data_IF_136139731537
#
_entry.id   IF_136139731537
#
_cell.length_a   1.000
_cell.length_b   1.000
_cell.length_c   1.000
_cell.angle_alpha   90.00
_cell.angle_beta   90.00
_cell.angle_gamma   90.00
#
_symmetry.space_group_name_H-M   'P 1'
#
loop_
_entity.id
_entity.type
_entity.pdbx_description
1 polymer ?
#
# COMPACT_ATOMS: atom_id res chain seq x y z
N UNK A 1 15.11 14.79 29.98
CA UNK A 1 14.74 14.90 28.59
C UNK A 1 15.98 13.82 28.66
N UNK A 2 15.27 12.77 27.93
CA UNK A 2 15.10 11.30 27.42
C UNK A 2 15.95 11.87 25.99
N UNK A 3 16.94 10.81 26.12
CA UNK A 3 18.09 10.39 25.09
C UNK A 3 17.74 9.82 23.83
N UNK A 4 16.99 10.42 22.59
CA UNK A 4 16.39 9.15 21.80
C UNK A 4 17.22 8.52 20.80
N UNK A 5 18.67 8.60 21.01
CA UNK A 5 19.16 8.29 19.62
C UNK A 5 20.28 7.15 20.14
N UNK A 6 19.60 6.31 20.79
CA UNK A 6 20.43 4.93 20.82
C UNK A 6 19.64 3.89 19.28
N UNK A 7 20.37 3.82 18.49
CA UNK A 7 20.47 3.08 17.22
C UNK A 7 20.96 1.69 17.76
N UNK A 8 19.04 0.75 17.84
CA UNK A 8 19.45 -0.88 18.66
C UNK A 8 19.85 -1.45 17.13
N UNK A 9 21.63 -1.55 16.78
CA UNK A 9 21.48 -2.09 15.83
C UNK A 9 21.49 -1.72 14.74
N UNK A 10 21.21 -2.89 13.47
CA UNK A 10 21.47 -2.07 12.63
C UNK A 10 20.03 -1.11 11.93
N UNK A 11 19.09 -0.85 12.77
CA UNK A 11 17.65 -0.30 12.49
C UNK A 11 17.61 0.60 12.62
N UNK A 12 17.43 1.75 12.23
CA UNK A 12 17.78 3.68 12.07
C UNK A 12 16.13 3.42 11.79
N UNK A 13 15.10 4.65 12.87
CA UNK A 13 13.81 4.93 13.04
C UNK A 13 13.34 5.93 12.29
N UNK A 14 14.46 6.76 11.55
CA UNK A 14 14.68 7.93 10.70
C UNK A 14 14.49 6.96 8.62
N UNK A 15 14.67 6.27 9.11
CA UNK A 15 14.63 5.33 7.84
C UNK A 15 13.31 4.62 7.44
N UNK A 16 12.01 4.89 8.90
CA UNK A 16 11.34 3.79 8.55
C UNK A 16 9.78 4.06 7.48
N UNK A 17 9.73 3.56 5.99
CA UNK A 17 8.53 4.02 5.31
C UNK A 17 7.37 3.03 5.23
N UNK A 18 6.46 3.71 5.36
CA UNK A 18 5.04 2.57 5.16
C UNK A 18 4.74 2.77 3.32
N UNK A 19 5.01 1.70 2.91
CA UNK A 19 5.01 1.21 1.67
C UNK A 19 3.08 1.04 0.97
N UNK A 20 2.51 0.38 2.07
CA UNK A 20 1.46 0.01 1.59
C UNK A 20 0.04 1.27 0.69
N UNK A 21 -1.08 1.21 0.43
CA UNK A 21 -1.60 1.86 -0.08
C UNK A 21 -3.45 1.45 -0.08
N UNK A 22 -4.18 2.31 0.38
CA UNK A 22 -5.69 1.72 0.35
C UNK A 22 -6.38 2.80 -0.72
N UNK A 23 -7.97 2.18 -1.40
CA UNK A 23 -8.62 3.36 -1.65
C UNK A 23 -10.13 2.22 -1.66
N UNK A 24 -11.45 3.13 -2.37
CA UNK A 24 -12.46 2.27 -2.02
C UNK A 24 -13.52 3.55 -3.64
N UNK A 25 -14.12 2.46 -4.33
CA UNK A 25 -15.00 3.14 -4.77
C UNK A 25 -16.61 3.14 -4.21
N UNK A 26 -17.30 3.95 -4.35
CA UNK A 26 -18.47 3.77 -3.96
C UNK A 26 -19.46 4.44 -5.27
N UNK A 27 -20.84 3.52 -5.08
CA UNK A 27 -21.79 3.96 -6.42
C UNK A 27 -22.83 4.59 -5.47
N UNK A 28 -23.19 6.27 -5.89
CA UNK A 28 -24.02 6.97 -5.11
C UNK A 28 -25.34 6.54 -5.97
N UNK A 29 -25.40 6.40 -7.16
CA UNK A 29 -26.50 6.09 -7.76
C UNK A 29 -27.65 4.99 -7.68
N UNK A 30 -27.27 4.05 -6.82
CA UNK A 30 -27.80 2.83 -6.34
C UNK A 30 -28.27 1.59 -7.39
N UNK A 31 -26.95 2.05 -8.82
CA UNK A 31 -27.45 0.82 -9.78
C UNK A 31 -26.08 0.02 -9.45
N UNK A 32 -27.10 -1.36 -9.50
CA UNK A 32 -25.85 -2.37 -9.75
C UNK A 32 -25.13 -2.44 -11.08
N UNK A 33 -23.67 -2.81 -11.26
CA UNK A 33 -22.87 -2.44 -12.37
C UNK A 33 -21.83 -3.00 -11.78
N UNK A 34 -20.86 -3.92 -13.05
CA UNK A 34 -19.69 -4.57 -12.85
C UNK A 34 -18.56 -3.97 -12.95
N UNK A 35 -18.84 -2.49 -13.28
CA UNK A 35 -17.58 -1.24 -13.53
C UNK A 35 -17.36 -1.09 -12.18
N UNK A 36 -17.86 -1.02 -11.23
CA UNK A 36 -17.42 -0.61 -9.78
C UNK A 36 -16.04 -1.54 -9.75
N UNK A 37 -16.58 -3.29 -10.55
CA UNK A 37 -14.48 -3.95 -10.28
C UNK A 37 -13.77 -3.52 -10.71
N UNK A 38 -14.28 -3.23 -12.33
CA UNK A 38 -13.26 -2.80 -13.27
C UNK A 38 -12.21 -1.84 -12.87
N UNK A 39 -12.51 -0.67 -11.93
CA UNK A 39 -12.20 0.38 -11.76
C UNK A 39 -11.88 0.14 -10.31
N UNK A 40 -12.20 -0.58 -9.56
CA UNK A 40 -11.41 -1.20 -8.46
C UNK A 40 -9.89 -2.00 -8.80
N UNK A 41 -9.69 -2.82 -9.93
CA UNK A 41 -8.86 -3.50 -10.34
C UNK A 41 -7.97 -2.66 -10.82
N UNK A 42 -8.17 -2.06 -11.33
CA UNK A 42 -7.34 -0.39 -12.01
C UNK A 42 -6.58 0.15 -10.93
N UNK A 43 -7.22 0.47 -9.93
CA UNK A 43 -6.74 1.41 -8.81
C UNK A 43 -5.89 -0.11 -8.21
N UNK A 44 -6.09 -0.88 -7.80
CA UNK A 44 -5.23 -2.20 -7.72
C UNK A 44 -3.86 -1.64 -7.92
N UNK A 45 -3.69 -2.54 -9.34
CA UNK A 45 -3.04 -2.11 -10.54
C UNK A 45 -2.06 -0.55 -9.89
N UNK A 46 -2.36 0.48 -10.03
CA UNK A 46 -1.75 1.56 -9.62
C UNK A 46 -1.04 1.72 -8.54
N UNK A 47 -1.99 1.29 -7.21
CA UNK A 47 -0.28 0.53 -5.85
C UNK A 47 0.78 -0.49 -6.43
N UNK A 48 0.64 -1.01 -7.05
CA UNK A 48 1.91 -1.89 -7.49
C UNK A 48 3.28 -1.74 -6.79
N UNK A 49 3.72 -0.27 -7.61
CA UNK A 49 4.76 0.40 -6.92
C UNK A 49 5.03 0.25 -5.32
N UNK A 50 3.51 -0.03 -4.91
CA UNK A 50 3.90 0.45 -3.31
C UNK A 50 3.29 -1.28 -2.55
N UNK A 51 3.43 -2.29 -3.55
CA UNK A 51 3.33 -3.21 -2.90
C UNK A 51 4.45 -4.29 -2.77
N UNK A 52 4.61 -5.03 -1.20
CA UNK A 52 5.54 -6.16 -1.47
C UNK A 52 5.95 -6.90 -2.79
N UNK A 53 6.91 -7.15 -3.28
CA UNK A 53 7.45 -8.18 -4.34
C UNK A 53 8.42 -9.08 -3.76
N UNK A 54 8.18 -10.32 -4.08
CA UNK A 54 9.10 -11.74 -3.72
C UNK A 54 10.07 -11.65 -4.18
N UNK A 55 11.51 -12.16 -4.27
CA UNK A 55 12.70 -12.44 -5.07
C UNK A 55 12.34 -12.76 -6.37
N UNK A 56 11.38 -13.89 -6.51
CA UNK A 56 10.77 -14.40 -7.80
C UNK A 56 10.25 -13.32 -8.59
N UNK A 57 10.15 -11.99 -8.24
CA UNK A 57 9.13 -10.59 -9.31
C UNK A 57 7.79 -11.00 -9.57
N UNK A 58 7.34 -12.12 -8.99
CA UNK A 58 5.88 -12.52 -9.49
C UNK A 58 5.18 -12.91 -8.04
N UNK A 59 5.67 -13.07 -7.15
CA UNK A 59 4.74 -13.18 -5.86
C UNK A 59 5.02 -11.40 -4.92
N UNK A 60 3.70 -11.21 -4.88
CA UNK A 60 3.23 -10.17 -4.28
C UNK A 60 1.77 -10.52 -2.93
#
# INVERSE_FOLDING_TARGET
>A
MCDLTIKRGLYDYREEHDACGIGFYANMDNKRSHDIVDKSLEMLRRLDHRGGVGADGITG
#
